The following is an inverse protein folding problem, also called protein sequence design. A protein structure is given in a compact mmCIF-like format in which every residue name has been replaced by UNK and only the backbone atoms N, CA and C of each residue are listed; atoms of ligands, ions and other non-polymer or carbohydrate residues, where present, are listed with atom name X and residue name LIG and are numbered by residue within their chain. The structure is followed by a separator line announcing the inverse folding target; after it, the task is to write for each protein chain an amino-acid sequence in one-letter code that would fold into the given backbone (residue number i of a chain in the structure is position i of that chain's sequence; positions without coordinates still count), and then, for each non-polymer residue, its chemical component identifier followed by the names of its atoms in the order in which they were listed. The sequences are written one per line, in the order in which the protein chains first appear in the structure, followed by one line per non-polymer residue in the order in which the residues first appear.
data_IF_363601641655
#
_entry.id   IF_363601641655
#
_cell.length_a   1.000
_cell.length_b   1.000
_cell.length_c   1.000
_cell.angle_alpha   90.00
_cell.angle_beta   90.00
_cell.angle_gamma   90.00
#
_symmetry.space_group_name_H-M   'P 1'
#
loop_
_entity.id
_entity.type
_entity.pdbx_description
1 polymer ?
#
# COMPACT_ATOMS: atom_id res chain seq x y z
N UNK A 1 8.79 6.96 -17.30
CA UNK A 1 8.57 5.99 -16.39
C UNK A 1 9.36 6.34 -15.13
N UNK A 2 7.89 7.03 -14.24
CA UNK A 2 8.22 7.84 -13.10
C UNK A 2 8.99 6.82 -12.03
N UNK A 3 10.34 7.04 -11.27
CA UNK A 3 10.97 5.63 -10.29
C UNK A 3 10.68 4.64 -11.10
N UNK A 4 11.22 3.78 -12.21
CA UNK A 4 11.18 2.67 -12.36
C UNK A 4 9.61 1.94 -12.82
N UNK A 5 8.70 2.36 -12.45
CA UNK A 5 7.20 2.20 -12.45
C UNK A 5 6.77 2.72 -13.76
N UNK A 6 6.12 1.47 -14.29
CA UNK A 6 4.96 1.85 -15.80
C UNK A 6 4.49 3.09 -15.29
N UNK A 7 4.47 3.73 -16.35
CA UNK A 7 2.79 4.81 -16.79
C UNK A 7 1.74 4.36 -16.39
N UNK A 8 0.65 5.50 -16.16
CA UNK A 8 -0.59 5.03 -15.99
C UNK A 8 -0.96 3.78 -14.71
N UNK A 9 -1.96 3.05 -15.06
CA UNK A 9 -2.48 2.06 -13.87
C UNK A 9 -1.88 0.77 -13.97
N UNK A 10 -1.25 -0.29 -13.18
CA UNK A 10 -0.93 -1.03 -13.42
C UNK A 10 -1.31 -1.93 -11.99
N UNK A 11 -1.06 -3.18 -12.31
CA UNK A 11 -0.80 -4.28 -11.13
C UNK A 11 0.44 -4.55 -10.73
N UNK A 12 0.56 -5.11 -9.88
CA UNK A 12 1.90 -5.52 -9.16
C UNK A 12 2.20 -7.13 -8.45
N UNK A 13 2.55 -8.04 -9.59
CA UNK A 13 2.43 -9.25 -9.28
C UNK A 13 3.78 -10.19 -9.14
N UNK A 14 3.67 -10.61 -8.24
CA UNK A 14 4.87 -11.32 -7.98
C UNK A 14 5.45 -12.77 -8.77
N UNK A 15 6.26 -12.04 -9.33
CA UNK A 15 6.86 -12.94 -10.87
C UNK A 15 6.73 -14.88 -10.39
N UNK A 16 7.11 -15.01 -9.05
CA UNK A 16 7.47 -16.61 -8.87
C UNK A 16 6.31 -16.92 -8.30
N UNK A 17 5.39 -16.32 -7.54
CA UNK A 17 4.13 -16.98 -7.47
C UNK A 17 3.11 -16.53 -7.51
N UNK A 18 2.94 -15.01 -8.19
CA UNK A 18 1.52 -15.09 -9.07
C UNK A 18 0.88 -13.82 -8.67
N UNK A 19 1.29 -13.57 -6.89
CA UNK A 19 0.27 -13.15 -5.87
C UNK A 19 -0.07 -11.64 -6.78
N UNK A 20 -0.55 -11.20 -6.20
CA UNK A 20 -0.88 -9.53 -6.32
C UNK A 20 -1.33 -8.76 -5.43
N UNK A 21 -0.51 -7.88 -4.99
CA UNK A 21 -0.21 -6.73 -3.94
C UNK A 21 -1.59 -6.14 -4.28
N UNK A 22 -2.92 -5.80 -2.98
CA UNK A 22 -4.07 -5.61 -2.93
C UNK A 22 -4.20 -4.33 -1.84
N UNK A 23 -5.24 -3.67 -1.91
CA UNK A 23 -5.45 -2.74 -1.09
C UNK A 23 -6.97 -2.86 -0.93
N UNK A 24 -7.24 -3.82 0.37
CA UNK A 24 -8.60 -4.28 1.20
C UNK A 24 -9.32 -3.07 1.77
N UNK A 25 -10.67 -3.27 1.63
CA UNK A 25 -11.78 -2.27 2.43
C UNK A 25 -11.03 -2.35 3.86
N UNK A 26 -11.05 -1.97 5.20
CA UNK A 26 -11.21 -2.15 6.13
C UNK A 26 -12.27 -2.54 6.95
N UNK A 27 -11.81 -3.00 8.19
CA UNK A 27 -13.45 -2.45 8.52
C UNK A 27 -13.96 -1.10 8.86
N UNK A 28 -15.58 -1.32 9.32
CA UNK A 28 -16.76 0.06 8.98
C UNK A 28 -16.85 0.62 10.92
N UNK A 29 -16.30 2.11 10.76
CA UNK A 29 -16.45 2.57 11.50
C UNK A 29 -17.66 3.41 11.99
N UNK A 30 -18.71 3.33 13.20
CA UNK A 30 -19.58 4.13 13.05
C UNK A 30 -19.27 5.56 13.96
N UNK A 31 -19.91 6.86 13.34
CA UNK A 31 -19.65 7.89 13.74
C UNK A 31 -20.82 8.79 13.90
N UNK A 32 -20.86 9.56 15.15
CA UNK A 32 -22.06 10.56 14.69
C UNK A 32 -22.01 11.48 15.15
N UNK A 33 -22.11 12.67 14.33
CA UNK A 33 -21.71 14.54 14.62
C UNK A 33 -22.66 15.02 14.87
N UNK A 34 -22.80 15.79 16.07
CA UNK A 34 -24.18 17.04 16.30
C UNK A 34 -23.77 17.71 15.51
N UNK A 35 -25.47 17.54 14.78
CA UNK A 35 -25.91 18.90 13.66
C UNK A 35 -26.81 19.89 14.68
N UNK A 36 -26.24 20.97 14.23
CA UNK A 36 -26.84 22.19 14.81
C UNK A 36 -27.93 22.99 13.58
N UNK A 37 -29.25 22.62 13.68
CA UNK A 37 -29.92 23.74 12.77
C UNK A 37 -30.36 25.22 13.18
N UNK A 38 -29.76 25.61 12.11
CA UNK A 38 -29.01 27.56 12.21
C UNK A 38 -30.61 28.27 12.35
N UNK A 39 -31.39 27.26 11.82
CA UNK A 39 -32.79 28.72 11.92
C UNK A 39 -33.92 28.11 13.10
N UNK A 40 -33.60 27.00 13.78
CA UNK A 40 -34.85 26.38 14.25
C UNK A 40 -33.94 26.30 16.08
N UNK A 41 -32.78 26.24 16.00
CA UNK A 41 -32.29 26.21 17.44
C UNK A 41 -31.67 24.57 17.95
N UNK A 42 -32.38 23.51 16.84
CA UNK A 42 -32.64 22.52 17.33
C UNK A 42 -31.07 21.68 17.10
N UNK A 43 -30.95 20.57 18.08
CA UNK A 43 -29.61 19.63 17.68
C UNK A 43 -30.17 18.47 17.43
N UNK A 44 -29.80 17.89 15.95
CA UNK A 44 -29.68 16.69 15.68
C UNK A 44 -28.84 15.80 15.89
N UNK A 45 -28.41 14.29 15.48
CA UNK A 45 -27.59 13.73 15.45
C UNK A 45 -27.41 13.09 13.76
N UNK A 46 -26.34 13.38 13.11
CA UNK A 46 -26.06 12.93 11.64
C UNK A 46 -25.39 11.83 12.18
N UNK A 47 -26.03 10.38 11.89
CA UNK A 47 -25.14 9.69 12.02
C UNK A 47 -24.26 8.84 10.22
N UNK A 48 -23.37 8.67 10.42
CA UNK A 48 -23.09 8.11 9.09
C UNK A 48 -22.03 7.20 9.29
N UNK A 49 -22.02 6.20 8.67
CA UNK A 49 -21.00 4.74 8.64
C UNK A 49 -19.94 5.51 7.33
N UNK A 50 -18.64 5.25 7.43
CA UNK A 50 -17.02 5.04 6.99
C UNK A 50 -16.92 4.00 6.70
N UNK A 51 -16.31 3.35 5.60
CA UNK A 51 -15.84 2.16 5.73
C UNK A 51 -14.09 2.98 6.14
N UNK A 52 -14.03 2.03 6.83
CA UNK A 52 -12.25 2.25 7.76
C UNK A 52 -11.26 2.31 6.57
N UNK A 53 -10.64 3.00 6.78
CA UNK A 53 -8.92 2.86 6.39
C UNK A 53 -8.65 1.82 5.71
N UNK A 54 -7.95 1.66 4.80
CA UNK A 54 -7.54 0.95 3.66
C UNK A 54 -6.53 -0.11 4.42
N UNK A 55 -6.36 -1.35 4.33
CA UNK A 55 -5.99 -2.52 4.53
C UNK A 55 -5.03 -3.01 3.07
N UNK A 56 -4.12 -3.31 3.47
CA UNK A 56 -2.64 -3.67 3.00
C UNK A 56 -2.87 -4.99 2.70
N UNK A 57 -2.61 -5.67 1.44
CA UNK A 57 -2.72 -7.70 1.59
C UNK A 57 -2.05 -8.07 0.28
N UNK A 58 -2.80 -9.12 0.09
CA UNK A 58 -2.36 -10.10 -0.83
C UNK A 58 -3.67 -11.14 -1.70
N UNK A 59 -3.34 -10.94 -2.61
CA UNK A 59 -4.69 -12.12 -3.33
C UNK A 59 -3.60 -13.15 -3.93
N UNK A 60 -3.88 -14.72 -3.67
CA UNK A 60 -3.05 -15.88 -4.60
C UNK A 60 -3.11 -15.63 -5.79
N UNK A 61 -4.16 -14.71 -6.52
CA UNK A 61 -3.67 -14.41 -8.22
C UNK A 61 -4.48 -13.15 -8.51
N UNK A 62 -4.42 -12.10 -9.93
CA UNK A 62 -5.07 -11.48 -9.71
C UNK A 62 -6.84 -11.66 -10.40
N UNK A 63 -7.69 -10.89 -9.37
CA UNK A 63 -8.65 -11.05 -9.97
C UNK A 63 -9.67 -9.72 -10.60
N UNK A 64 -9.29 -8.89 -11.14
CA UNK A 64 -9.27 -7.97 -11.98
C UNK A 64 -10.14 -6.79 -11.41
N UNK A 65 -9.61 -6.78 -9.99
CA UNK A 65 -10.63 -5.66 -9.17
C UNK A 65 -9.99 -4.52 -9.29
N UNK A 66 -10.40 -3.56 -9.02
CA UNK A 66 -10.08 -2.09 -8.88
C UNK A 66 -8.95 -1.91 -7.78
N UNK A 67 -9.26 -2.49 -6.66
CA UNK A 67 -8.66 -2.93 -5.06
C UNK A 67 -6.89 -3.12 -5.48
N UNK A 68 -6.92 -3.64 -6.83
CA UNK A 68 -5.26 -4.16 -6.91
C UNK A 68 -4.44 -3.06 -8.30
N UNK A 69 -5.50 -2.02 -8.43
CA UNK A 69 -4.65 -0.82 -9.17
C UNK A 69 -3.92 0.09 -8.77
N UNK A 70 -3.25 0.00 -8.86
CA UNK A 70 -2.03 1.30 -8.14
C UNK A 70 -1.45 2.12 -9.89
N UNK A 71 -1.20 3.23 -9.51
CA UNK A 71 -0.50 4.20 -10.49
C UNK A 71 1.12 4.52 -9.14
N UNK A 72 1.83 5.65 -10.19
CA UNK A 72 3.24 5.89 -9.57
C UNK A 72 3.00 7.35 -9.73
N UNK A 73 2.61 8.45 -8.69
CA UNK A 73 3.54 9.77 -8.45
C UNK A 73 4.58 10.44 -8.82
N UNK A 74 5.50 10.09 -9.61
CA UNK A 74 6.51 11.27 -9.94
C UNK A 74 6.95 12.82 -9.92
N UNK A 75 5.88 13.17 -9.72
CA UNK A 75 5.41 14.96 -9.74
C UNK A 75 6.52 15.08 -8.93
N UNK A 76 7.36 16.51 -9.19
CA UNK A 76 7.92 17.27 -7.96
C UNK A 76 6.52 17.49 -6.52
N UNK A 77 7.33 17.62 -5.49
CA UNK A 77 6.65 18.63 -4.53
C UNK A 77 6.53 20.06 -4.60
N UNK A 78 6.00 21.17 -4.19
CA UNK A 78 5.98 22.88 -4.23
C UNK A 78 8.01 22.82 -4.01
N UNK A 79 8.53 22.27 -3.56
CA UNK A 79 10.22 22.43 -2.98
C UNK A 79 11.10 22.01 -4.44
N UNK A 80 10.46 21.54 -5.24
CA UNK A 80 11.13 20.86 -6.63
C UNK A 80 11.63 19.16 -6.04
N UNK A 81 11.11 18.49 -5.09
CA UNK A 81 11.86 17.12 -4.63
C UNK A 81 10.84 16.25 -5.34
N UNK A 82 11.17 14.85 -6.05
CA UNK A 82 10.25 13.90 -6.46
C UNK A 82 9.61 13.34 -5.22
N UNK A 83 8.25 13.64 -5.66
CA UNK A 83 7.29 12.64 -4.55
C UNK A 83 7.44 11.12 -4.84
N UNK A 84 8.00 10.24 -5.64
CA UNK A 84 7.96 9.10 -5.90
C UNK A 84 6.76 8.19 -5.30
N UNK A 85 5.60 8.25 -4.96
CA UNK A 85 4.76 7.74 -4.14
C UNK A 85 4.21 6.62 -5.11
N UNK A 86 3.63 5.63 -4.67
CA UNK A 86 3.23 4.40 -5.35
C UNK A 86 1.70 4.27 -4.31
N UNK A 87 0.45 4.43 -5.32
CA UNK A 87 -0.89 4.78 -4.83
C UNK A 87 -1.51 3.95 -5.21
N UNK A 88 -2.50 3.45 -4.48
CA UNK A 88 -4.11 2.37 -5.20
C UNK A 88 -4.60 3.52 -5.83
N UNK A 89 -5.22 2.50 -6.66
CA UNK A 89 -6.26 4.04 -7.15
C UNK A 89 -7.61 4.23 -6.53
N UNK A 90 -7.80 3.29 -5.48
CA UNK A 90 -8.80 3.28 -4.62
C UNK A 90 -8.74 4.59 -3.56
N UNK A 91 -9.57 5.40 -3.60
CA UNK A 91 -9.36 6.94 -2.39
C UNK A 91 -10.83 6.88 -1.78
N UNK A 92 -10.41 7.68 -0.83
CA UNK A 92 -12.01 8.22 -0.12
C UNK A 92 -11.62 9.44 -0.39
N UNK A 93 -13.13 10.26 -0.25
CA UNK A 93 -13.26 11.79 0.62
C UNK A 93 -12.17 12.56 0.93
N UNK A 94 -11.82 11.29 1.94
CA UNK A 94 -10.64 12.14 3.25
C UNK A 94 -9.14 11.84 2.63
N UNK A 95 -8.99 10.78 2.01
CA UNK A 95 -7.75 10.35 1.41
C UNK A 95 -7.34 9.75 0.63
N UNK A 96 -6.08 10.03 -0.33
CA UNK A 96 -5.40 8.93 -1.42
C UNK A 96 -4.60 7.92 -0.39
N UNK A 97 -4.40 6.54 -0.80
CA UNK A 97 -3.94 5.73 -0.22
C UNK A 97 -2.80 5.67 -1.17
N UNK A 98 -1.29 5.47 -0.17
CA UNK A 98 -0.14 5.03 -0.79
C UNK A 98 0.25 3.50 0.02
N UNK A 99 0.96 3.26 -0.59
CA UNK A 99 1.75 1.88 0.02
C UNK A 99 3.01 2.82 1.12
N UNK A 100 2.81 2.08 2.27
CA UNK A 100 4.02 2.39 3.46
C UNK A 100 5.01 1.63 4.08
N UNK A 101 6.28 1.93 4.16
CA UNK A 101 6.59 0.61 5.55
C UNK A 101 6.00 0.83 6.76
N UNK A 102 5.97 -0.64 7.45
CA UNK A 102 5.45 -0.11 8.54
C UNK A 102 6.19 -1.08 9.60
N UNK A 103 7.05 -0.02 9.83
CA UNK A 103 8.30 -0.19 10.87
C UNK A 103 7.95 -1.55 12.42
N UNK A 104 6.71 -1.03 12.83
CA UNK A 104 5.62 -1.55 13.61
C UNK A 104 5.56 -2.93 13.80
N UNK A 105 5.43 -3.56 12.32
CA UNK A 105 4.69 -4.67 11.82
C UNK A 105 6.34 -6.00 12.07
N UNK A 106 6.21 -6.64 12.51
CA UNK A 106 7.21 -7.58 12.40
C UNK A 106 6.45 -9.24 12.30
N UNK A 107 7.11 -10.01 11.33
CA UNK A 107 6.51 -11.26 11.04
C UNK A 107 7.72 -12.22 11.33
N UNK A 108 7.32 -13.62 12.27
CA UNK A 108 8.32 -15.12 12.00
C UNK A 108 8.07 -15.58 10.53
N UNK A 109 9.24 -15.22 9.68
CA UNK A 109 9.04 -15.73 8.41
C UNK A 109 9.85 -17.08 7.95
N UNK A 110 9.10 -18.33 7.33
CA UNK A 110 9.73 -19.44 6.52
C UNK A 110 11.01 -18.50 5.61
N UNK A 111 12.33 -19.72 5.95
CA UNK A 111 13.10 -19.46 5.23
C UNK A 111 13.94 -17.85 5.25
N UNK A 112 13.09 -16.80 5.92
CA UNK A 112 13.72 -15.67 6.08
C UNK A 112 14.80 -15.12 7.14
N UNK A 113 15.39 -15.10 7.73
CA UNK A 113 16.37 -14.75 9.24
C UNK A 113 16.78 -13.74 9.19
N UNK A 114 16.90 -13.09 8.26
CA UNK A 114 17.02 -11.50 8.36
C UNK A 114 15.65 -10.42 8.80
N UNK A 115 15.42 -9.45 9.44
CA UNK A 115 14.97 -8.53 9.98
C UNK A 115 13.64 -8.20 8.62
N UNK A 116 12.57 -8.44 8.82
CA UNK A 116 11.88 -8.17 8.10
C UNK A 116 10.60 -6.99 8.66
N UNK A 117 10.68 -6.29 7.94
CA UNK A 117 9.10 -5.16 8.34
C UNK A 117 8.07 -5.30 7.46
N UNK A 118 6.59 -5.28 7.92
CA UNK A 118 5.66 -5.14 6.76
C UNK A 118 5.79 -4.10 5.82
N UNK A 119 4.40 -3.54 5.51
CA UNK A 119 4.19 -3.25 4.67
C UNK A 119 2.65 -2.51 4.76
N UNK A 120 2.21 -1.36 4.91
CA UNK A 120 0.75 -1.20 4.65
C UNK A 120 0.01 -0.27 3.60
N UNK A 121 -1.81 0.34 4.06
CA UNK A 121 -1.54 1.49 3.37
C UNK A 121 -1.43 2.59 4.63
N UNK A 122 -1.31 3.81 3.82
CA UNK A 122 -0.83 4.88 4.90
C UNK A 122 -1.95 6.06 4.05
N UNK A 123 -2.23 7.11 4.05
CA UNK A 123 -2.79 8.61 4.47
C UNK A 123 -1.76 9.07 3.79
N UNK A 124 -2.10 9.41 1.97
CA UNK A 124 -0.64 10.38 1.53
C UNK A 124 -0.66 11.82 2.21
N UNK A 125 -1.44 12.48 2.22
CA UNK A 125 -1.84 13.93 3.61
C UNK A 125 -0.95 14.04 4.61
N UNK A 126 -0.06 12.63 4.89
CA UNK A 126 0.35 12.58 6.10
C UNK A 126 2.10 12.70 5.55
N UNK A 127 2.73 13.16 6.68
CA UNK A 127 4.41 13.70 6.56
C UNK A 127 4.91 11.84 7.18
N UNK A 128 6.08 11.61 6.37
CA UNK A 128 6.81 10.73 6.45
C UNK A 128 6.78 9.79 5.12
N UNK A 129 5.58 9.75 4.15
CA UNK A 129 5.23 9.01 3.21
C UNK A 129 6.55 8.55 2.78
N UNK A 130 6.67 7.02 2.12
CA UNK A 130 8.03 6.79 1.49
C UNK A 130 7.79 6.90 0.09
N UNK A 131 9.27 7.20 -0.35
CA UNK A 131 9.63 7.36 -0.72
C UNK A 131 9.68 6.11 -2.45
N UNK A 132 9.26 5.41 -3.29
CA UNK A 132 9.47 4.19 -3.73
C UNK A 132 10.35 4.63 -4.95
N UNK A 133 10.72 3.69 -5.57
CA UNK A 133 11.61 2.82 -6.73
C UNK A 133 11.63 1.42 -7.34
N UNK A 134 11.36 1.54 -8.24
CA UNK A 134 11.50 0.00 -8.86
C UNK A 134 12.56 0.11 -9.93
N UNK A 135 13.66 -1.14 -10.14
CA UNK A 135 14.61 -1.23 -10.64
C UNK A 135 14.87 -2.79 -11.07
N UNK A 136 14.76 -3.36 -12.12
CA UNK A 136 15.09 -5.01 -12.84
C UNK A 136 14.00 -5.54 -12.16
N UNK A 137 12.36 -5.41 -11.66
CA UNK A 137 11.91 -6.03 -10.89
C UNK A 137 12.20 -6.29 -9.16
N UNK A 138 12.60 -5.19 -8.64
CA UNK A 138 12.66 -5.01 -7.58
C UNK A 138 12.35 -3.59 -6.89
N UNK A 139 11.29 -3.84 -5.67
CA UNK A 139 10.56 -2.41 -5.97
C UNK A 139 11.14 -2.03 -4.21
N UNK A 140 11.74 -1.24 -3.84
CA UNK A 140 12.74 -0.82 -2.73
C UNK A 140 12.09 0.86 -2.59
N UNK A 141 12.86 1.06 -1.06
CA UNK A 141 12.30 2.73 -0.43
C UNK A 141 13.42 3.44 -0.99
N UNK A 142 13.58 4.68 -2.19
CA UNK A 142 13.98 5.22 -3.04
C UNK A 142 15.47 5.22 -1.57
N UNK A 143 16.59 5.19 -2.31
CA UNK A 143 17.63 5.60 -1.77
C UNK A 143 18.47 4.44 -0.12
N UNK A 144 17.69 3.45 -0.16
CA UNK A 144 17.31 2.16 0.48
C UNK A 144 17.69 0.57 -0.68
N UNK A 145 18.07 0.41 -1.52
CA UNK A 145 18.64 -0.30 -2.34
C UNK A 145 18.94 -1.92 -1.51
N UNK A 146 19.26 -1.64 -0.35
CA UNK A 146 19.73 -3.04 0.41
C UNK A 146 18.61 -3.83 0.92
N UNK A 147 17.09 -3.54 1.18
CA UNK A 147 15.61 -3.84 1.73
C UNK A 147 14.70 -3.33 0.39
N UNK A 148 14.53 -5.00 0.20
CA UNK A 148 13.46 -4.48 -1.34
C UNK A 148 11.64 -5.41 -1.02
N UNK A 149 10.93 -5.33 -1.13
CA UNK A 149 10.02 -5.75 -1.46
C UNK A 149 9.94 -6.74 -1.69
N UNK A 150 9.31 -8.27 -0.70
CA UNK A 150 9.65 -9.33 -0.27
C UNK A 150 7.89 -10.21 -0.23
N UNK A 151 6.91 -11.19 -1.20
CA UNK A 151 6.41 -12.03 -0.39
C UNK A 151 7.31 -12.96 -0.09
N UNK A 152 6.75 -13.11 1.61
CA UNK A 152 7.21 -14.07 2.35
C UNK A 152 6.03 -15.12 2.94
N UNK A 153 6.09 -16.14 3.21
CA UNK A 153 5.12 -16.87 4.64
C UNK A 153 5.60 -17.12 5.74
N UNK A 154 3.98 -16.56 6.60
CA UNK A 154 4.48 -16.93 7.79
C UNK A 154 4.66 -18.11 8.47
N UNK A 155 6.01 -18.25 9.34
CA UNK A 155 6.46 -19.66 9.79
C UNK A 155 5.45 -20.43 10.62
N UNK A 156 5.27 -21.90 10.16
CA UNK A 156 4.28 -22.91 10.44
C UNK A 156 2.57 -22.35 9.77
N UNK A 157 2.78 -21.38 8.61
CA UNK A 157 1.37 -21.05 7.88
C UNK A 157 1.49 -21.21 6.65
N UNK A 158 0.40 -21.34 5.80
CA UNK A 158 0.60 -20.77 4.65
C UNK A 158 0.14 -19.55 4.53
N UNK A 159 -0.14 -18.85 5.27
CA UNK A 159 -0.15 -17.45 4.92
C UNK A 159 0.75 -16.51 4.27
N UNK A 160 1.03 -15.82 3.40
CA UNK A 160 1.45 -15.09 2.61
C UNK A 160 1.17 -13.69 3.02
N UNK A 161 2.73 -12.76 3.06
CA UNK A 161 2.72 -11.58 3.83
C UNK A 161 3.35 -10.86 2.43
N UNK A 162 3.44 -9.55 2.39
CA UNK A 162 4.27 -8.98 1.78
C UNK A 162 5.15 -7.73 2.82
N UNK A 163 6.34 -8.08 2.62
CA UNK A 163 7.43 -7.56 3.89
C UNK A 163 8.65 -6.80 3.06
N UNK A 164 9.61 -5.76 3.83
CA UNK A 164 10.60 -5.69 3.53
C UNK A 164 11.67 -6.05 3.89
N UNK A 165 12.78 -6.94 3.28
CA UNK A 165 13.65 -7.48 3.60
C UNK A 165 14.90 -7.41 3.09
N UNK A 166 16.22 -7.90 3.24
CA UNK A 166 17.27 -7.85 2.77
C UNK A 166 17.48 -8.41 1.41
N UNK A 167 17.58 -7.70 0.56
CA UNK A 167 17.92 -8.62 -1.11
C UNK A 167 18.51 -9.75 -0.74
N UNK A 168 18.58 -10.47 -1.76
CA UNK A 168 18.83 -12.28 -1.86
C UNK A 168 17.94 -13.08 -1.42
N UNK A 169 16.62 -13.06 -0.70
CA UNK A 169 15.85 -14.01 -0.43
C UNK A 169 15.24 -13.79 -1.67
N UNK A 170 13.99 -15.43 -1.59
CA UNK A 170 13.20 -15.88 -2.84
C UNK A 170 11.70 -15.00 -2.57
N UNK A 171 11.26 -14.65 -4.38
CA UNK A 171 9.94 -14.26 -3.87
C UNK A 171 10.24 -12.87 -4.53
N UNK A 172 11.50 -11.75 -4.58
CA UNK A 172 11.23 -10.46 -4.14
C UNK A 172 11.36 -9.82 -5.33
N UNK A 173 11.18 -10.44 -6.90
CA UNK A 173 10.82 -9.88 -8.03
C UNK A 173 9.08 -9.92 -8.37
N UNK A 174 8.63 -8.46 -9.07
CA UNK A 174 7.74 -8.57 -9.11
C UNK A 174 7.79 -7.77 -10.63
N UNK A 175 6.24 -8.16 -11.33
CA UNK A 175 6.27 -7.85 -12.48
C UNK A 175 4.92 -6.90 -12.57
N UNK A 176 4.88 -6.03 -13.72
CA UNK A 176 4.02 -5.22 -13.63
C UNK A 176 2.87 -5.49 -14.92
N UNK A 177 1.68 -5.90 -14.72
CA UNK A 177 0.90 -5.72 -15.81
C UNK A 177 0.06 -4.30 -15.55
N UNK A 178 0.11 -3.90 -16.93
CA UNK A 178 -0.77 -2.48 -17.51
C UNK A 178 -2.05 -2.85 -17.74
N UNK A 179 -3.32 -1.68 -17.52
CA UNK A 179 -4.39 -2.01 -17.57
C UNK A 179 -5.19 -0.83 -17.99
#
# INVERSE_FOLDING_TARGET
MPNGFPEGKFRIINRDTGHCLASFYGGQSYGSQDAYDRLTGEKGAITYSHTNDRVFGLRSEPQNEDIELWYSDGSNDPWGKPKKRLFNIIEDIRTRWVLQVDEGQRYSLEGITEPAVGVRMFGAGRDGVNRWQEEDGFIYVHGNWDQVLTLAYKTGSNEAVAVMTARGAPNQQWIFKEC
#
